data_IF_532122510891
#
_entry.id   IF_532122510891
#
_cell.length_a   1.000
_cell.length_b   1.000
_cell.length_c   1.000
_cell.angle_alpha   90.00
_cell.angle_beta   90.00
_cell.angle_gamma   90.00
#
_symmetry.space_group_name_H-M   'P 1'
#
loop_
_entity.id
_entity.type
_entity.pdbx_description
1 polymer ?
#
# COMPACT_ATOMS: atom_id res chain seq x y z
N UNK A 1 -61.29 40.05 -33.75
CA UNK A 1 -62.31 40.05 -35.05
C UNK A 1 -63.29 40.15 -34.24
N UNK A 2 -64.22 41.49 -34.99
CA UNK A 2 -65.57 41.51 -35.15
C UNK A 2 -66.15 40.55 -35.26
N UNK A 3 -67.29 39.91 -34.46
CA UNK A 3 -68.21 38.72 -34.78
C UNK A 3 -69.29 39.18 -35.84
N UNK A 4 -69.77 38.58 -36.73
CA UNK A 4 -70.99 38.46 -37.36
C UNK A 4 -72.10 39.55 -36.72
N UNK A 5 -72.50 39.63 -35.29
CA UNK A 5 -73.63 39.63 -34.75
C UNK A 5 -72.79 41.49 -34.28
N UNK A 6 -71.96 41.64 -34.13
CA UNK A 6 -71.16 43.12 -33.72
C UNK A 6 -70.88 43.88 -35.22
N UNK A 7 -70.86 43.04 -36.35
CA UNK A 7 -70.68 43.92 -37.56
C UNK A 7 -71.69 44.71 -38.06
N UNK A 8 -73.25 43.51 -37.96
CA UNK A 8 -74.70 44.38 -37.98
C UNK A 8 -75.01 45.31 -37.32
N UNK A 9 -74.45 44.97 -36.03
CA UNK A 9 -75.34 46.30 -34.80
C UNK A 9 -74.30 47.56 -35.33
N UNK A 10 -73.28 47.64 -35.57
CA UNK A 10 -72.19 48.62 -36.62
C UNK A 10 -72.83 49.03 -37.54
N UNK A 11 -73.23 48.40 -38.35
CA UNK A 11 -73.83 48.95 -39.67
C UNK A 11 -75.38 49.61 -39.72
N UNK A 12 -76.41 48.88 -38.61
CA UNK A 12 -77.53 49.28 -38.33
C UNK A 12 -77.42 50.73 -37.63
N UNK A 13 -76.62 51.18 -36.78
CA UNK A 13 -76.01 52.83 -36.37
C UNK A 13 -75.49 53.99 -37.70
N UNK A 14 -75.57 53.23 -39.00
CA UNK A 14 -75.16 53.79 -40.16
C UNK A 14 -74.26 54.18 -40.20
N UNK A 15 -74.01 54.82 -41.88
CA UNK A 15 -72.43 54.86 -42.25
C UNK A 15 -71.52 56.01 -41.38
N UNK A 16 -71.85 56.87 -40.72
CA UNK A 16 -70.90 57.41 -39.78
C UNK A 16 -69.82 56.89 -38.82
N UNK A 17 -71.32 55.79 -37.98
CA UNK A 17 -71.09 54.48 -36.76
C UNK A 17 -69.51 53.83 -37.69
N UNK A 18 -70.14 53.07 -39.07
CA UNK A 18 -68.86 52.35 -39.83
C UNK A 18 -67.87 52.78 -39.84
N UNK A 19 -67.57 54.19 -40.43
CA UNK A 19 -66.24 55.00 -40.69
C UNK A 19 -65.74 54.99 -39.23
N UNK A 20 -66.76 55.29 -38.12
CA UNK A 20 -65.57 55.28 -36.91
C UNK A 20 -64.78 54.19 -36.76
N UNK A 21 -65.99 53.13 -36.85
CA UNK A 21 -65.04 51.96 -36.28
C UNK A 21 -64.02 51.02 -37.36
N UNK A 22 -64.30 51.78 -38.35
CA UNK A 22 -62.96 51.43 -39.90
C UNK A 22 -61.94 52.74 -39.68
N UNK A 23 -61.69 53.99 -38.29
CA UNK A 23 -61.18 54.35 -38.49
C UNK A 23 -60.38 54.08 -37.10
N UNK A 24 -60.86 53.75 -36.33
CA UNK A 24 -60.21 53.08 -34.91
C UNK A 24 -59.67 51.76 -34.86
N UNK A 25 -60.09 50.72 -35.73
CA UNK A 25 -59.54 49.68 -36.45
C UNK A 25 -58.07 49.75 -37.19
N UNK A 26 -58.33 51.17 -38.27
CA UNK A 26 -57.12 51.03 -38.63
C UNK A 26 -55.84 52.16 -37.54
N UNK A 27 -56.43 52.60 -36.94
CA UNK A 27 -55.46 53.12 -35.58
C UNK A 27 -54.87 52.00 -34.50
N UNK A 28 -55.46 50.89 -34.54
CA UNK A 28 -55.50 49.94 -33.33
C UNK A 28 -53.72 49.20 -34.54
N UNK A 29 -54.31 48.97 -35.58
CA UNK A 29 -53.46 48.31 -36.56
C UNK A 29 -52.02 49.00 -36.51
N UNK A 30 -52.42 50.34 -37.16
CA UNK A 30 -50.76 51.12 -36.77
C UNK A 30 -50.17 51.04 -35.65
N UNK A 31 -50.73 51.57 -34.26
CA UNK A 31 -50.31 50.96 -32.84
C UNK A 31 -49.33 49.85 -32.67
N UNK A 32 -50.19 48.41 -33.37
CA UNK A 32 -49.60 47.05 -33.30
C UNK A 32 -48.61 47.00 -33.92
N UNK A 33 -48.80 47.93 -35.43
CA UNK A 33 -47.49 47.31 -36.16
C UNK A 33 -46.13 47.93 -35.97
N UNK A 34 -46.58 49.48 -35.17
CA UNK A 34 -45.14 50.09 -34.71
C UNK A 34 -45.11 49.14 -33.17
N UNK A 35 -45.99 49.01 -31.89
CA UNK A 35 -45.19 47.79 -31.17
C UNK A 35 -44.57 46.60 -32.01
N UNK A 36 -45.18 45.70 -32.77
CA UNK A 36 -44.54 44.91 -33.78
C UNK A 36 -42.94 45.03 -33.90
N UNK A 37 -42.96 46.32 -34.76
CA UNK A 37 -41.66 46.33 -35.27
C UNK A 37 -40.69 47.14 -34.31
N UNK A 38 -41.11 47.89 -32.59
CA UNK A 38 -40.36 47.84 -31.84
C UNK A 38 -39.62 46.49 -31.18
N UNK A 39 -40.53 45.67 -31.22
CA UNK A 39 -40.14 44.23 -30.64
C UNK A 39 -39.51 43.36 -31.04
N UNK A 40 -39.64 43.42 -33.03
CA UNK A 40 -38.44 42.90 -33.75
C UNK A 40 -37.26 43.89 -33.96
N UNK A 41 -37.14 44.82 -33.97
CA UNK A 41 -36.22 45.73 -33.73
C UNK A 41 -34.90 45.63 -32.50
N UNK A 42 -36.07 44.94 -31.21
CA UNK A 42 -35.27 45.12 -30.15
C UNK A 42 -34.23 43.51 -29.68
N UNK A 43 -35.30 42.31 -30.51
CA UNK A 43 -35.02 41.14 -30.50
C UNK A 43 -33.85 40.95 -31.47
N UNK A 44 -33.60 41.63 -32.62
CA UNK A 44 -32.77 41.51 -33.90
C UNK A 44 -31.68 42.44 -33.41
N UNK A 45 -31.69 43.61 -32.99
CA UNK A 45 -30.65 44.30 -31.69
C UNK A 45 -29.78 42.64 -30.74
N UNK A 46 -30.71 42.87 -29.89
CA UNK A 46 -30.01 41.57 -29.05
C UNK A 46 -29.60 40.25 -29.28
N UNK A 47 -29.80 39.63 -30.86
CA UNK A 47 -29.17 38.34 -31.71
C UNK A 47 -27.89 38.92 -32.34
N UNK A 48 -28.08 40.73 -32.68
CA UNK A 48 -26.85 40.69 -32.99
C UNK A 48 -25.54 40.76 -32.42
N UNK A 49 -26.05 41.35 -31.03
CA UNK A 49 -25.18 41.59 -29.89
C UNK A 49 -24.99 39.94 -29.45
N UNK A 50 -25.51 39.31 -29.57
CA UNK A 50 -25.33 38.03 -29.03
C UNK A 50 -24.48 37.26 -30.14
N UNK A 51 -24.12 36.97 -31.18
CA UNK A 51 -23.59 37.17 -32.64
C UNK A 51 -21.73 37.81 -32.28
N UNK A 52 -22.08 39.01 -32.43
CA UNK A 52 -20.94 39.82 -31.87
C UNK A 52 -20.14 38.96 -31.04
N UNK A 53 -20.63 38.64 -29.65
CA UNK A 53 -20.40 38.18 -28.37
C UNK A 53 -19.54 37.00 -28.78
N UNK A 54 -20.67 35.62 -29.32
CA UNK A 54 -20.27 34.54 -30.14
C UNK A 54 -18.75 34.76 -30.66
N UNK A 55 -19.32 35.37 -31.74
CA UNK A 55 -17.71 35.90 -33.08
C UNK A 55 -16.60 36.14 -32.32
N UNK A 56 -16.28 36.99 -31.35
CA UNK A 56 -15.79 37.25 -30.23
C UNK A 56 -15.02 36.31 -29.30
N UNK A 57 -15.53 35.70 -28.79
CA UNK A 57 -15.04 34.28 -28.23
C UNK A 57 -14.38 33.05 -29.06
N UNK A 58 -15.47 32.80 -30.22
CA UNK A 58 -14.51 32.21 -31.82
C UNK A 58 -13.46 32.24 -31.54
N UNK A 59 -12.85 33.88 -32.07
CA UNK A 59 -11.48 34.40 -32.37
C UNK A 59 -10.64 34.08 -30.95
N UNK A 60 -11.31 34.37 -30.07
CA UNK A 60 -10.19 34.43 -28.97
C UNK A 60 -9.91 32.77 -28.31
N UNK A 61 -10.77 31.51 -28.42
CA UNK A 61 -10.58 30.40 -28.25
C UNK A 61 -9.73 29.63 -30.00
N UNK A 62 -9.74 30.70 -30.97
CA UNK A 62 -8.74 30.15 -32.10
C UNK A 62 -7.35 30.46 -32.28
N UNK A 63 -7.09 31.33 -31.55
CA UNK A 63 -5.92 32.24 -30.84
C UNK A 63 -5.28 31.42 -29.64
N UNK A 64 -6.22 30.59 -29.03
CA UNK A 64 -5.68 29.92 -27.48
C UNK A 64 -5.23 28.82 -28.13
N UNK A 65 -5.70 28.31 -28.95
CA UNK A 65 -5.88 26.78 -29.71
C UNK A 65 -4.20 26.97 -29.93
N UNK A 66 -4.10 28.05 -31.41
CA UNK A 66 -2.86 28.14 -32.43
C UNK A 66 -1.63 28.58 -31.11
N UNK A 67 -1.81 28.80 -30.09
CA UNK A 67 -0.93 29.13 -28.84
C UNK A 67 -0.82 27.99 -28.58
N UNK A 68 -1.11 26.82 -27.95
CA UNK A 68 -1.24 25.58 -27.60
C UNK A 68 -0.61 24.77 -28.60
N UNK A 69 -1.26 24.64 -29.68
CA UNK A 69 -0.56 24.04 -30.99
C UNK A 69 0.83 24.54 -30.64
N UNK A 70 1.16 25.31 -31.34
CA UNK A 70 2.39 25.80 -31.15
C UNK A 70 3.83 25.10 -29.75
N UNK A 71 2.70 25.29 -28.74
CA UNK A 71 3.54 24.76 -27.40
C UNK A 71 3.39 23.25 -27.51
N UNK A 72 2.65 22.26 -28.18
CA UNK A 72 2.59 20.91 -28.01
C UNK A 72 3.46 20.74 -28.80
N UNK A 73 3.99 21.86 -30.38
CA UNK A 73 4.59 20.93 -31.41
C UNK A 73 6.53 21.79 -30.65
N UNK A 74 6.54 22.18 -29.53
CA UNK A 74 7.39 23.11 -29.10
C UNK A 74 8.35 21.52 -28.26
N UNK A 75 7.30 21.09 -27.15
CA UNK A 75 7.40 20.09 -26.53
C UNK A 75 7.85 18.72 -27.16
N UNK A 76 7.31 18.50 -28.37
CA UNK A 76 7.10 16.66 -29.15
C UNK A 76 8.63 17.00 -29.48
N UNK A 77 9.63 18.26 -30.29
CA UNK A 77 10.65 18.45 -30.68
C UNK A 77 12.12 18.00 -29.35
N UNK A 78 11.74 18.94 -27.88
CA UNK A 78 11.91 18.36 -27.20
C UNK A 78 11.53 17.19 -26.16
N UNK A 79 10.98 16.71 -26.60
CA UNK A 79 10.77 15.18 -26.11
C UNK A 79 11.45 14.06 -26.67
N UNK A 80 11.58 14.69 -28.16
CA UNK A 80 12.12 13.56 -29.03
C UNK A 80 13.97 13.63 -29.07
N UNK A 81 14.18 15.07 -28.59
CA UNK A 81 15.81 15.11 -28.37
C UNK A 81 16.13 14.25 -26.95
N UNK A 82 15.43 14.69 -26.06
CA UNK A 82 16.13 14.16 -24.46
C UNK A 82 15.44 12.22 -24.79
N UNK A 83 14.76 12.12 -25.59
CA UNK A 83 14.54 10.45 -25.80
C UNK A 83 15.94 9.75 -26.93
N UNK A 84 16.39 10.78 -27.56
CA UNK A 84 18.06 10.49 -28.09
C UNK A 84 18.74 10.53 -27.01
N UNK A 85 19.05 11.34 -26.65
CA UNK A 85 19.80 11.65 -25.68
C UNK A 85 20.00 10.27 -24.36
N UNK A 86 18.84 10.10 -23.90
CA UNK A 86 18.76 9.18 -22.90
C UNK A 86 18.78 7.89 -23.97
N UNK A 87 18.28 7.41 -24.92
CA UNK A 87 19.28 6.15 -25.94
C UNK A 87 20.43 6.15 -26.36
N UNK A 88 21.25 7.48 -25.47
CA UNK A 88 22.99 7.19 -26.17
C UNK A 88 23.13 7.09 -24.83
N UNK A 89 22.73 7.72 -23.77
CA UNK A 89 23.20 7.67 -22.37
C UNK A 89 22.72 6.08 -22.03
N UNK A 90 21.84 5.27 -22.25
CA UNK A 90 21.36 4.07 -22.15
C UNK A 90 22.68 3.15 -22.77
N UNK A 91 22.82 3.59 -24.47
CA UNK A 91 23.83 2.30 -24.64
C UNK A 91 24.95 2.78 -24.22
N UNK A 92 25.58 3.75 -23.96
CA UNK A 92 27.13 4.11 -23.24
C UNK A 92 27.34 3.56 -21.67
N UNK A 93 25.84 3.72 -21.18
CA UNK A 93 26.09 2.91 -19.83
C UNK A 93 25.87 1.26 -19.85
N UNK A 94 25.55 0.65 -20.88
CA UNK A 94 25.34 -0.58 -21.15
C UNK A 94 26.83 -1.28 -21.40
N UNK A 95 27.37 0.06 -22.10
CA UNK A 95 28.52 -0.92 -23.49
C UNK A 95 29.50 -0.28 -21.98
N UNK A 96 29.72 0.71 -20.97
CA UNK A 96 30.97 0.61 -19.80
C UNK A 96 30.30 -0.35 -19.03
N UNK A 97 28.90 -0.66 -18.93
CA UNK A 97 28.70 -1.92 -17.55
C UNK A 97 29.32 -3.51 -18.36
N UNK A 98 29.00 -3.72 -19.85
CA UNK A 98 29.74 -4.52 -20.76
C UNK A 98 31.30 -4.94 -20.34
N UNK A 99 31.52 -3.47 -20.86
CA UNK A 99 33.19 -3.32 -20.66
C UNK A 99 33.82 -3.88 -19.00
N UNK A 100 33.11 -2.99 -18.32
CA UNK A 100 33.29 -3.83 -16.92
C UNK A 100 33.17 -5.09 -16.19
N UNK A 101 31.75 -5.77 -16.54
CA UNK A 101 31.75 -7.32 -16.74
C UNK A 101 32.72 -7.85 -17.46
N UNK A 102 33.35 -7.45 -18.79
CA UNK A 102 34.33 -8.18 -19.52
C UNK A 102 35.99 -8.22 -19.02
N UNK A 103 36.15 -6.79 -17.61
CA UNK A 103 37.11 -6.84 -17.14
C UNK A 103 37.16 -7.72 -15.79
N UNK A 104 35.45 -7.72 -15.12
CA UNK A 104 35.64 -8.17 -14.08
C UNK A 104 35.48 -9.79 -14.47
N UNK A 105 35.10 -10.61 -15.80
CA UNK A 105 35.28 -11.34 -16.26
C UNK A 105 36.33 -12.26 -16.87
N UNK A 106 37.47 -11.72 -16.51
CA UNK A 106 39.03 -12.55 -16.79
C UNK A 106 38.44 -13.45 -15.88
N UNK A 107 38.55 -14.84 -16.69
CA UNK A 107 38.87 -16.18 -16.41
C UNK A 107 40.49 -16.63 -17.11
N UNK A 108 40.50 -18.14 -16.44
CA UNK A 108 41.88 -18.76 -16.77
C UNK A 108 41.75 -19.06 -18.24
N UNK A 109 40.76 -19.09 -19.49
CA UNK A 109 40.67 -19.24 -20.16
C UNK A 109 41.00 -18.06 -20.92
N UNK A 110 40.66 -16.49 -21.09
CA UNK A 110 40.95 -15.54 -21.67
C UNK A 110 42.22 -14.54 -20.64
N UNK A 111 42.88 -14.81 -19.66
CA UNK A 111 43.99 -14.55 -19.23
C UNK A 111 44.82 -15.26 -18.75
N UNK A 112 45.89 -15.15 -18.74
CA UNK A 112 47.36 -16.29 -18.31
C UNK A 112 47.08 -16.58 -16.84
N UNK A 113 46.15 -16.87 -16.19
CA UNK A 113 45.97 -16.56 -14.87
C UNK A 113 45.31 -18.06 -14.55
N UNK A 114 45.91 -18.54 -13.32
CA UNK A 114 45.56 -20.01 -13.24
C UNK A 114 43.71 -19.94 -12.80
N UNK A 115 43.52 -21.50 -13.07
CA UNK A 115 42.15 -21.84 -12.89
C UNK A 115 41.37 -21.36 -11.28
N UNK A 116 42.00 -21.43 -10.90
CA UNK A 116 41.70 -21.20 -9.25
C UNK A 116 41.37 -19.83 -8.94
N UNK A 117 41.44 -19.09 -9.96
CA UNK A 117 40.56 -17.19 -9.82
C UNK A 117 39.67 -17.21 -10.12
N UNK A 118 38.99 -17.77 -10.79
CA UNK A 118 37.70 -17.50 -11.10
C UNK A 118 36.41 -17.00 -10.11
N UNK A 119 36.27 -16.15 -10.28
CA UNK A 119 35.35 -15.46 -9.22
C UNK A 119 33.74 -16.26 -9.77
N UNK A 120 33.30 -17.10 -8.86
CA UNK A 120 31.85 -17.77 -8.91
C UNK A 120 31.12 -17.65 -9.93
N UNK A 121 31.04 -18.99 -10.54
CA UNK A 121 29.67 -19.17 -11.83
C UNK A 121 28.31 -19.24 -10.86
N UNK A 122 27.56 -18.67 -11.80
CA UNK A 122 26.31 -18.29 -11.53
C UNK A 122 25.78 -19.76 -11.33
N UNK A 123 25.02 -19.76 -10.18
CA UNK A 123 24.21 -20.93 -9.88
C UNK A 123 23.26 -21.10 -11.12
N UNK A 124 23.26 -21.87 -11.91
CA UNK A 124 22.30 -22.34 -12.42
C UNK A 124 21.11 -23.05 -11.90
N UNK A 125 19.48 -22.34 -11.95
CA UNK A 125 18.92 -22.47 -11.06
C UNK A 125 18.43 -24.56 -11.78
N UNK A 126 18.89 -25.44 -10.73
CA UNK A 126 19.05 -26.41 -11.00
C UNK A 126 17.03 -26.96 -11.22
N UNK A 127 16.21 -26.30 -10.48
CA UNK A 127 14.91 -26.33 -10.26
C UNK A 127 14.02 -26.49 -12.16
N UNK A 128 13.95 -27.71 -12.40
CA UNK A 128 13.16 -27.62 -13.19
C UNK A 128 12.01 -26.91 -13.45
N UNK A 129 11.33 -26.21 -14.53
CA UNK A 129 10.25 -25.09 -14.39
C UNK A 129 9.11 -26.58 -13.97
N UNK A 130 8.68 -26.31 -13.04
CA UNK A 130 7.37 -27.38 -12.50
C UNK A 130 6.07 -27.27 -13.58
N UNK A 131 5.92 -26.83 -14.28
CA UNK A 131 5.21 -26.70 -15.22
C UNK A 131 3.58 -25.93 -15.03
N UNK A 132 3.30 -25.78 -13.52
CA UNK A 132 1.77 -25.98 -12.51
C UNK A 132 1.98 -24.52 -12.46
N UNK A 133 0.17 -23.66 -12.74
CA UNK A 133 -0.16 -22.99 -12.43
C UNK A 133 0.42 -22.11 -10.65
N UNK A 134 0.50 -21.14 -10.71
CA UNK A 134 0.29 -20.70 -9.16
C UNK A 134 -1.10 -20.50 -8.64
N UNK A 135 -1.31 -21.37 -7.41
CA UNK A 135 -2.23 -21.55 -6.75
C UNK A 135 -2.76 -23.35 -5.88
N UNK A 136 -3.69 -23.32 -5.78
CA UNK A 136 -3.94 -24.74 -5.41
C UNK A 136 -4.02 -25.70 -6.77
N UNK A 137 -3.18 -26.54 -6.64
CA UNK A 137 -3.44 -27.87 -7.19
C UNK A 137 -4.47 -28.06 -7.73
N UNK A 138 -4.46 -28.79 -8.88
CA UNK A 138 -6.03 -30.09 -9.15
C UNK A 138 -5.84 -31.07 -7.95
N UNK A 139 -7.18 -31.57 -6.84
CA UNK A 139 -7.06 -32.26 -6.24
C UNK A 139 -6.75 -31.57 -4.46
N UNK A 140 -6.04 -30.33 -4.64
CA UNK A 140 -5.54 -29.77 -3.81
C UNK A 140 -6.62 -29.34 -2.27
N UNK A 141 -6.68 -30.12 -1.74
CA UNK A 141 -8.03 -29.40 -0.64
C UNK A 141 -7.80 -28.00 -0.37
N UNK A 142 -9.06 -27.46 -0.77
CA UNK A 142 -9.38 -26.12 -0.45
C UNK A 142 -9.58 -25.93 0.96
N UNK A 143 -8.33 -24.69 1.39
CA UNK A 143 -8.96 -24.37 3.09
C UNK A 143 -9.90 -23.05 2.72
N UNK A 144 -11.10 -22.82 3.00
CA UNK A 144 -11.98 -21.61 3.15
C UNK A 144 -11.77 -20.94 4.54
N UNK A 145 -11.84 -19.80 4.63
CA UNK A 145 -11.64 -19.28 6.14
C UNK A 145 -13.43 -19.76 6.02
N UNK A 146 -13.28 -20.15 7.38
CA UNK A 146 -14.69 -20.66 8.04
C UNK A 146 -14.90 -19.55 9.07
N UNK A 147 -16.32 -19.70 9.51
CA UNK A 147 -16.97 -19.03 10.56
C UNK A 147 -16.55 -19.33 11.92
N UNK A 148 -16.09 -17.94 13.02
CA UNK A 148 -15.45 -18.48 14.10
C UNK A 148 -16.45 -18.41 14.77
N UNK A 149 -16.79 -19.08 15.70
CA UNK A 149 -18.10 -19.63 16.80
C UNK A 149 -17.95 -18.33 17.97
N UNK A 150 -17.46 -18.09 18.27
CA UNK A 150 -17.22 -16.92 19.43
C UNK A 150 -16.11 -15.47 18.82
N UNK A 151 -17.20 -14.91 18.23
CA UNK A 151 -16.53 -13.54 17.50
C UNK A 151 -15.88 -12.66 18.62
N UNK A 152 -14.61 -11.85 18.52
CA UNK A 152 -14.57 -11.19 19.82
C UNK A 152 -15.87 -10.02 20.22
N UNK A 153 -16.25 -9.40 18.97
CA UNK A 153 -17.57 -8.75 19.22
C UNK A 153 -18.39 -8.46 18.38
N UNK A 154 -19.93 -8.98 19.18
CA UNK A 154 -21.14 -9.20 18.61
C UNK A 154 -21.40 -8.07 18.13
N UNK A 155 -21.75 -7.66 17.22
CA UNK A 155 -23.17 -5.78 16.56
C UNK A 155 -24.33 -7.17 16.26
N UNK A 156 -25.18 -7.06 16.52
CA UNK A 156 -26.58 -7.14 16.47
C UNK A 156 -27.08 -5.93 15.96
N UNK A 157 -27.50 -5.82 14.46
CA UNK A 157 -28.24 -4.90 13.76
C UNK A 157 -29.91 -5.08 13.64
N UNK A 158 -29.95 -4.58 14.72
CA UNK A 158 -31.94 -4.71 15.29
C UNK A 158 -33.05 -4.04 14.46
N UNK A 159 -33.78 -4.13 13.94
CA UNK A 159 -34.93 -3.38 13.14
C UNK A 159 -35.96 -2.99 14.80
N UNK A 160 -35.57 -1.32 14.38
CA UNK A 160 -36.71 -0.84 15.39
C UNK A 160 -38.02 -0.60 14.57
N UNK A 161 -38.53 -1.09 13.48
CA UNK A 161 -39.74 -0.16 12.82
C UNK A 161 -39.92 -1.32 11.99
N UNK A 162 -41.11 -1.00 11.27
CA UNK A 162 -41.25 -1.86 10.31
C UNK A 162 -41.35 -1.09 9.40
N UNK A 163 -40.80 -1.36 8.29
CA UNK A 163 -40.44 -0.41 7.11
C UNK A 163 -41.65 -0.44 6.33
N UNK A 164 -42.56 -1.13 6.39
CA UNK A 164 -44.36 -0.85 5.46
C UNK A 164 -44.79 0.16 6.56
N UNK A 165 -45.01 0.04 7.83
CA UNK A 165 -46.26 0.85 8.60
C UNK A 165 -45.71 1.72 9.45
N UNK A 166 -44.22 1.48 9.78
CA UNK A 166 -43.42 2.39 10.87
C UNK A 166 -43.81 1.81 12.28
N UNK A 167 -44.61 1.01 12.42
CA UNK A 167 -45.20 0.39 13.47
C UNK A 167 -43.79 -0.13 14.75
N UNK A 168 -43.78 -0.02 16.03
CA UNK A 168 -42.69 -0.27 16.81
C UNK A 168 -42.51 -2.03 16.45
N UNK A 169 -40.99 -2.71 16.49
CA UNK A 169 -40.55 -4.06 16.10
C UNK A 169 -39.92 -4.32 17.43
N UNK A 170 -39.52 -3.11 18.41
CA UNK A 170 -39.35 -3.19 19.33
C UNK A 170 -39.74 -4.82 20.27
N UNK A 171 -38.89 -5.19 20.81
CA UNK A 171 -39.67 -6.43 21.67
C UNK A 171 -39.73 -7.69 21.08
N UNK A 172 -40.41 -7.67 19.86
CA UNK A 172 -40.58 -8.46 18.93
C UNK A 172 -39.83 -10.20 18.94
N UNK A 173 -40.26 -11.23 18.37
CA UNK A 173 -39.59 -12.23 18.40
C UNK A 173 -38.37 -12.17 16.90
N UNK A 174 -37.31 -12.20 17.00
CA UNK A 174 -36.79 -12.66 15.93
C UNK A 174 -36.94 -13.93 15.60
N UNK A 175 -37.05 -14.01 13.60
CA UNK A 175 -37.32 -14.88 13.05
C UNK A 175 -36.60 -15.58 12.55
N UNK A 176 -35.76 -14.91 11.95
CA UNK A 176 -34.47 -15.35 11.30
C UNK A 176 -33.21 -14.63 11.49
N UNK A 177 -31.88 -14.77 11.77
CA UNK A 177 -30.83 -14.22 11.63
C UNK A 177 -29.89 -14.70 10.88
N UNK A 178 -29.63 -13.67 9.93
CA UNK A 178 -28.32 -13.91 8.76
C UNK A 178 -26.92 -13.13 9.56
N UNK A 179 -26.29 -13.78 9.28
CA UNK A 179 -24.87 -13.79 10.19
C UNK A 179 -23.69 -13.56 9.25
N UNK A 180 -22.76 -12.30 8.98
CA UNK A 180 -21.54 -12.24 8.14
C UNK A 180 -20.34 -12.03 9.76
N UNK A 181 -19.39 -12.53 8.84
CA UNK A 181 -18.11 -11.92 10.14
C UNK A 181 -17.10 -11.59 8.79
N UNK A 182 -16.63 -10.63 9.47
CA UNK A 182 -15.50 -9.42 9.63
C UNK A 182 -14.21 -10.01 9.88
N UNK A 183 -12.93 -10.47 9.71
CA UNK A 183 -12.05 -11.05 10.11
C UNK A 183 -10.88 -9.42 9.38
N UNK A 184 -10.82 -8.46 10.57
CA UNK A 184 -9.82 -7.40 10.67
C UNK A 184 -8.86 -7.45 11.89
N UNK A 185 -7.93 -6.51 11.04
CA UNK A 185 -6.57 -6.29 12.01
C UNK A 185 -7.05 -5.04 12.53
N UNK A 186 -7.61 -5.23 14.28
CA UNK A 186 -7.22 -3.68 15.28
C UNK A 186 -5.98 -2.86 14.73
N UNK A 187 -6.58 -1.70 15.19
CA UNK A 187 -5.24 -0.87 15.10
C UNK A 187 -4.31 -1.01 16.01
N UNK A 188 -2.95 -1.85 15.23
CA UNK A 188 -1.67 -1.93 16.53
C UNK A 188 -1.36 -0.54 16.71
N UNK A 189 -0.72 -0.58 18.05
CA UNK A 189 0.03 0.38 18.21
C UNK A 189 0.93 -0.10 19.69
N UNK A 190 1.93 0.19 19.83
CA UNK A 190 2.35 0.40 21.48
C UNK A 190 1.80 1.20 21.99
N UNK A 191 1.53 0.23 23.69
CA UNK A 191 0.92 0.88 24.80
C UNK A 191 1.82 0.98 25.75
N UNK A 192 1.58 2.60 26.28
CA UNK A 192 2.93 2.80 27.44
C UNK A 192 2.39 2.70 28.52
N UNK A 193 2.59 1.96 29.58
CA UNK A 193 2.02 2.13 30.59
C UNK A 193 3.30 2.71 31.83
N UNK A 194 2.71 3.72 31.62
CA UNK A 194 3.79 4.45 33.52
C UNK A 194 3.72 4.05 34.27
N UNK A 195 4.95 3.40 35.04
CA UNK A 195 4.79 2.34 36.29
C UNK A 195 5.06 3.93 37.32
N UNK A 196 4.77 3.94 38.81
CA UNK A 196 4.91 5.08 39.53
C UNK A 196 5.05 4.18 40.65
N UNK A 197 5.90 4.85 41.67
CA UNK A 197 6.30 4.23 43.14
C UNK A 197 6.26 5.21 43.78
N UNK A 198 5.22 5.10 45.24
CA UNK A 198 5.27 6.39 46.13
C UNK A 198 6.23 6.11 47.22
N UNK A 199 7.06 7.41 47.48
CA UNK A 199 7.61 7.39 48.94
C UNK A 199 6.98 8.28 49.67
N UNK A 200 6.58 7.22 51.25
CA UNK A 200 5.78 8.29 52.27
C UNK A 200 6.52 8.34 53.05
N UNK A 201 6.96 8.95 54.38
CA UNK A 201 7.33 9.25 55.23
C UNK A 201 6.69 8.78 56.32
N UNK A 202 6.61 8.24 57.49
CA UNK A 202 5.78 7.36 58.48
C UNK A 202 5.55 8.68 59.43
N UNK A 203 4.45 9.11 59.86
CA UNK A 203 4.20 10.37 60.56
C UNK A 203 4.48 10.05 62.37
N UNK A 204 4.64 8.93 62.49
CA UNK A 204 5.16 8.16 63.88
C UNK A 204 6.75 8.11 64.01
N UNK A 205 7.48 7.86 63.41
CA UNK A 205 8.84 7.71 63.32
C UNK A 205 9.83 8.15 62.60
N UNK A 206 8.71 8.77 61.79
CA UNK A 206 9.61 9.81 60.51
C UNK A 206 10.38 9.00 59.80
N UNK A 207 10.23 7.64 59.71
CA UNK A 207 11.15 6.43 58.37
C UNK A 207 10.43 7.20 57.28
N UNK A 208 11.50 7.17 56.28
CA UNK A 208 10.92 6.95 54.92
C UNK A 208 10.96 5.58 54.26
N UNK A 209 9.76 5.46 53.59
CA UNK A 209 9.19 4.48 53.16
C UNK A 209 9.00 4.52 51.72
N UNK A 210 9.64 3.70 50.44
CA UNK A 210 9.35 3.69 49.42
C UNK A 210 9.48 2.33 48.67
N UNK A 211 8.10 2.21 48.16
CA UNK A 211 7.73 1.09 47.28
C UNK A 211 8.60 0.81 46.11
N UNK A 212 9.03 -0.54 45.58
CA UNK A 212 9.71 -1.18 44.68
C UNK A 212 8.75 -1.39 43.21
N UNK A 213 9.49 -0.98 42.19
CA UNK A 213 9.31 -1.38 41.08
C UNK A 213 8.84 -2.67 40.69
N UNK A 214 7.77 -3.52 39.96
CA UNK A 214 7.63 -4.60 39.67
C UNK A 214 9.10 -5.71 38.98
N UNK A 215 9.12 -6.98 39.23
CA UNK A 215 9.94 -7.36 38.31
C UNK A 215 10.10 -7.16 36.68
N UNK A 216 11.38 -6.74 36.20
CA UNK A 216 11.57 -6.25 34.93
C UNK A 216 10.83 -4.85 33.68
N UNK A 217 10.67 -3.91 35.07
CA UNK A 217 10.69 -2.41 35.20
C UNK A 217 11.76 -2.01 35.41
N UNK A 218 13.57 -2.13 35.18
CA UNK A 218 14.27 -1.90 35.61
C UNK A 218 15.28 -0.83 35.32
N UNK A 219 14.55 0.17 34.21
CA UNK A 219 15.00 1.74 33.56
C UNK A 219 13.78 2.48 33.57
N UNK A 220 14.16 3.64 33.37
CA UNK A 220 13.70 4.68 33.23
C UNK A 220 12.58 4.26 32.42
N UNK A 221 12.80 4.51 31.29
CA UNK A 221 11.66 3.65 29.61
C UNK A 221 12.79 2.22 28.97
N UNK A 222 12.00 1.71 28.71
CA UNK A 222 12.57 0.85 28.20
C UNK A 222 11.24 0.18 27.33
N UNK A 223 11.76 -1.28 26.09
CA UNK A 223 10.32 -1.43 25.22
C UNK A 223 10.08 -3.07 26.00
N UNK A 224 8.58 -2.96 25.76
CA UNK A 224 7.84 -4.22 26.51
C UNK A 224 8.33 -4.89 25.74
N UNK A 225 7.96 -6.86 26.31
CA UNK A 225 8.44 -8.09 25.51
C UNK A 225 7.89 -8.17 23.65
N UNK A 226 6.41 -7.28 23.95
CA UNK A 226 5.80 -7.20 22.46
C UNK A 226 6.62 -6.55 21.27
N UNK A 227 7.35 -5.45 21.79
CA UNK A 227 7.88 -4.99 20.72
C UNK A 227 9.44 -6.03 20.38
N UNK A 228 10.12 -6.09 21.96
CA UNK A 228 11.20 -7.02 20.88
C UNK A 228 10.89 -8.26 20.46
N UNK A 229 9.91 -9.22 20.63
CA UNK A 229 9.60 -9.64 20.07
C UNK A 229 9.19 -9.54 18.48
N UNK A 230 8.73 -8.50 18.11
CA UNK A 230 7.92 -7.89 16.73
C UNK A 230 9.21 -7.62 16.10
N UNK A 231 9.92 -6.71 16.62
CA UNK A 231 11.13 -6.59 15.90
C UNK A 231 12.43 -8.01 15.91
N UNK A 232 12.36 -8.58 16.51
CA UNK A 232 13.38 -9.74 16.78
C UNK A 232 12.59 -10.92 15.35
N UNK A 233 11.58 -11.16 15.52
CA UNK A 233 10.83 -12.01 14.31
C UNK A 233 11.24 -11.20 12.99
N UNK A 234 11.22 -10.01 12.95
CA UNK A 234 10.84 -9.11 11.75
C UNK A 234 12.69 -9.35 11.16
N UNK A 235 13.33 -9.25 11.87
CA UNK A 235 14.69 -9.16 11.24
C UNK A 235 15.06 -10.99 11.30
N UNK A 236 15.03 -11.85 12.25
CA UNK A 236 15.85 -13.05 12.34
C UNK A 236 14.46 -14.18 11.60
N UNK A 237 13.51 -13.96 11.32
CA UNK A 237 12.77 -14.39 10.52
C UNK A 237 11.92 -14.47 9.21
N UNK A 238 12.18 -12.95 8.92
CA UNK A 238 11.22 -12.30 7.60
C UNK A 238 12.37 -11.74 7.26
N UNK A 239 13.73 -12.18 7.69
CA UNK A 239 15.17 -11.36 7.40
C UNK A 239 15.32 -9.90 6.66
N UNK A 240 14.76 -9.40 7.33
CA UNK A 240 14.70 -7.85 7.02
C UNK A 240 15.95 -7.11 7.76
N UNK A 241 16.50 -6.38 6.50
CA UNK A 241 17.66 -5.61 7.22
C UNK A 241 16.62 -4.44 7.94
N UNK A 242 17.86 -3.95 8.96
CA UNK A 242 17.97 -3.42 10.30
C UNK A 242 16.81 -1.94 10.13
N UNK A 243 16.87 -0.69 8.50
CA UNK A 243 16.46 0.22 8.14
C UNK A 243 15.33 -0.13 7.94
N UNK A 244 15.32 -1.56 7.15
CA UNK A 244 13.71 -2.04 7.08
C UNK A 244 12.95 -2.40 7.54
N UNK A 245 13.18 -3.16 8.97
CA UNK A 245 13.13 -3.23 10.09
C UNK A 245 12.20 -2.02 10.96
N UNK A 246 13.33 -1.06 10.58
CA UNK A 246 13.03 -0.15 11.91
C UNK A 246 11.45 0.80 10.92
N UNK A 247 11.54 0.77 9.42
CA UNK A 247 10.32 1.25 8.35
C UNK A 247 8.96 0.81 8.84
N UNK A 248 9.07 -0.87 9.09
CA UNK A 248 7.94 -1.45 9.17
C UNK A 248 7.20 -1.54 10.67
N UNK A 249 8.03 -1.21 11.44
CA UNK A 249 8.02 -0.92 12.95
C UNK A 249 7.20 0.44 13.42
N UNK A 250 7.28 1.52 12.30
CA UNK A 250 7.07 2.67 12.10
C UNK A 250 5.48 2.67 11.26
N UNK A 251 5.48 1.81 10.31
CA UNK A 251 3.92 2.02 9.91
C UNK A 251 3.29 1.21 10.14
N UNK A 252 3.30 0.01 10.81
CA UNK A 252 2.60 -0.70 11.41
C UNK A 252 2.02 -0.95 12.95
N UNK A 253 3.54 0.47 13.70
CA UNK A 253 3.03 -0.13 14.94
C UNK A 253 2.89 1.56 15.45
N UNK A 254 3.25 2.51 14.85
CA UNK A 254 3.73 3.99 15.13
C UNK A 254 4.99 3.93 15.89
N UNK A 255 5.84 2.86 16.06
CA UNK A 255 7.01 2.55 17.03
C UNK A 255 8.27 2.80 15.99
N UNK A 256 9.12 4.27 16.35
CA UNK A 256 10.21 4.54 15.63
C UNK A 256 11.86 3.66 16.56
N UNK A 257 11.97 3.07 15.82
CA UNK A 257 13.23 2.33 16.27
C UNK A 257 14.56 2.82 15.72
N UNK A 258 15.46 3.14 16.16
CA UNK A 258 17.05 3.14 15.32
C UNK A 258 17.50 1.36 15.30
N UNK A 259 18.34 1.31 14.04
CA UNK A 259 18.82 0.31 13.41
C UNK A 259 19.76 -0.27 15.12
N UNK A 260 20.34 0.79 15.61
CA UNK A 260 20.98 0.38 16.96
C UNK A 260 20.32 -0.66 17.89
N UNK A 261 19.40 -0.11 18.28
CA UNK A 261 18.18 -0.76 19.00
C UNK A 261 17.54 -1.82 18.31
N UNK A 262 17.33 -1.93 17.00
CA UNK A 262 17.34 -3.60 16.73
C UNK A 262 18.36 -4.52 16.94
N UNK A 263 19.68 -3.99 16.40
CA UNK A 263 20.69 -4.65 16.80
C UNK A 263 20.77 -5.18 18.12
N UNK A 264 20.82 -4.17 19.21
CA UNK A 264 20.46 -4.42 21.00
C UNK A 264 19.54 -5.26 20.92
N UNK A 265 18.33 -5.70 20.74
CA UNK A 265 17.03 -6.51 20.87
C UNK A 265 17.96 -7.73 20.30
N UNK A 266 18.23 -8.15 19.09
CA UNK A 266 18.51 -8.80 18.45
C UNK A 266 19.63 -9.77 19.34
N UNK A 267 20.43 -8.83 19.51
CA UNK A 267 22.04 -9.79 20.38
C UNK A 267 21.12 -10.35 22.13
N UNK A 268 20.50 -9.63 22.28
CA UNK A 268 19.76 -9.33 23.89
C UNK A 268 18.41 -10.87 23.25
N UNK A 269 17.97 -11.23 22.31
CA UNK A 269 17.38 -12.29 21.99
C UNK A 269 18.62 -13.79 21.92
N UNK A 270 19.29 -13.22 20.85
CA UNK A 270 20.78 -14.62 20.49
C UNK A 270 21.57 -14.81 22.27
N UNK A 271 21.65 -14.21 23.36
CA UNK A 271 21.78 -14.72 24.52
C UNK A 271 20.87 -15.46 24.86
N UNK A 272 19.77 -15.39 24.84
CA UNK A 272 19.01 -16.48 25.44
C UNK A 272 18.22 -17.53 25.11
N UNK A 273 19.26 -17.79 23.51
CA UNK A 273 19.11 -18.94 23.05
C UNK A 273 20.01 -20.65 22.77
N UNK A 274 20.85 -19.91 24.06
CA UNK A 274 21.91 -21.00 24.33
C UNK A 274 21.36 -22.61 24.44
N UNK A 275 20.29 -22.49 25.22
CA UNK A 275 19.31 -23.61 25.44
C UNK A 275 19.11 -24.80 24.67
N UNK A 276 17.88 -24.16 24.12
CA UNK A 276 17.36 -23.90 22.59
C UNK A 276 18.27 -24.34 21.80
N UNK A 277 19.54 -24.10 21.30
CA UNK A 277 20.54 -24.23 20.55
C UNK A 277 21.11 -25.58 20.50
N UNK A 278 21.45 -26.06 22.41
CA UNK A 278 21.86 -27.14 22.69
C UNK A 278 21.00 -28.51 22.01
N UNK A 279 19.44 -28.13 23.00
CA UNK A 279 18.36 -29.16 22.73
C UNK A 279 18.22 -29.39 20.73
N UNK A 280 18.22 -28.38 20.07
CA UNK A 280 18.21 -28.63 18.45
C UNK A 280 19.62 -29.33 18.07
N UNK A 281 20.48 -29.54 18.88
CA UNK A 281 21.90 -29.93 18.19
C UNK A 281 22.16 -31.80 19.10
N UNK A 282 21.45 -31.38 20.23
CA UNK A 282 20.98 -32.95 20.61
C UNK A 282 19.88 -33.99 19.39
N UNK A 283 18.54 -32.99 19.62
CA UNK A 283 17.82 -33.56 18.21
C UNK A 283 18.34 -33.92 17.65
N UNK A 284 19.16 -33.33 16.58
CA UNK A 284 19.70 -33.84 15.21
C UNK A 284 21.01 -34.82 15.46
N UNK A 285 21.80 -35.08 16.51
CA UNK A 285 22.35 -36.10 16.66
C UNK A 285 21.72 -37.55 16.60
N UNK A 286 20.35 -37.27 17.53
CA UNK A 286 19.64 -38.47 17.46
C UNK A 286 18.85 -38.55 16.08
N UNK A 287 18.78 -38.00 15.53
CA UNK A 287 18.04 -38.13 13.84
C UNK A 287 18.80 -39.40 13.34
N UNK A 288 17.67 -40.12 12.65
CA UNK A 288 18.60 -41.37 11.64
C UNK A 288 18.74 -40.71 10.79
N UNK A 289 18.46 -39.88 10.35
CA UNK A 289 19.21 -39.57 8.73
C UNK A 289 18.86 -37.40 8.90
N UNK A 290 20.53 -36.86 8.85
CA UNK A 290 20.84 -35.69 8.94
C UNK A 290 21.22 -35.11 7.32
N UNK A 291 20.16 -33.74 6.95
CA UNK A 291 20.82 -33.42 5.77
C UNK A 291 22.09 -32.44 6.78
N UNK A 292 22.86 -32.42 5.41
CA UNK A 292 24.42 -31.20 5.54
C UNK A 292 24.36 -30.59 4.43
N UNK A 293 24.51 -29.18 4.57
CA UNK A 293 25.12 -28.46 3.93
C UNK A 293 25.98 -27.24 3.69
N UNK A 294 26.65 -26.57 2.97
CA UNK A 294 27.98 -25.55 3.25
C UNK A 294 27.32 -24.45 2.25
N UNK A 295 27.06 -23.62 2.97
CA UNK A 295 27.01 -22.01 1.67
C UNK A 295 28.08 -21.03 2.04
N UNK A 296 28.17 -20.91 1.33
CA UNK A 296 29.04 -19.43 1.63
C UNK A 296 28.57 -18.01 1.91
N UNK A 297 29.27 -17.53 2.76
CA UNK A 297 28.39 -16.12 3.01
C UNK A 297 29.89 -14.89 3.59
N UNK A 298 29.16 -13.65 2.86
CA UNK A 298 30.29 -12.45 2.78
C UNK A 298 29.90 -11.86 4.07
N UNK A 299 31.24 -12.03 4.43
CA UNK A 299 30.78 -10.71 6.01
C UNK A 299 32.09 -9.80 5.77
N UNK A 300 31.72 -8.55 6.14
CA UNK A 300 32.72 -7.36 6.04
C UNK A 300 33.82 -7.87 5.14
N UNK A 301 33.75 -8.17 3.55
CA UNK A 301 34.37 -8.75 2.32
C UNK A 301 35.14 -9.69 2.86
N UNK A 302 35.46 -10.68 3.50
CA UNK A 302 35.91 -11.79 3.66
C UNK A 302 34.92 -12.86 3.38
N UNK A 303 34.96 -14.35 2.63
CA UNK A 303 34.65 -15.86 3.12
C UNK A 303 34.52 -16.05 3.84
N UNK A 304 33.18 -16.18 4.68
CA UNK A 304 32.50 -17.29 6.00
C UNK A 304 31.97 -18.49 4.91
N UNK A 305 31.47 -18.94 5.86
CA UNK A 305 30.85 -20.12 5.90
C UNK A 305 29.32 -20.36 6.53
N UNK A 306 28.13 -20.38 6.34
CA UNK A 306 26.92 -20.96 6.88
C UNK A 306 27.07 -22.20 6.71
N UNK A 307 27.32 -23.22 7.69
CA UNK A 307 27.16 -24.46 7.84
C UNK A 307 25.64 -24.83 7.97
N UNK A 308 24.92 -25.97 7.87
CA UNK A 308 23.42 -26.55 7.77
C UNK A 308 23.41 -27.94 8.46
N UNK A 309 22.46 -27.58 9.54
CA UNK A 309 22.59 -29.25 9.56
C UNK A 309 20.90 -29.30 9.82
N UNK A 310 20.01 -30.32 9.13
CA UNK A 310 18.65 -30.13 9.40
C UNK A 310 18.22 -31.87 9.48
N UNK A 311 16.76 -31.76 9.66
CA UNK A 311 15.87 -32.18 9.44
C UNK A 311 14.78 -32.29 9.14
N UNK A 312 13.42 -33.22 8.51
CA UNK A 312 12.22 -32.78 8.14
C UNK A 312 11.66 -31.83 9.43
N UNK A 313 12.33 -31.61 10.75
CA UNK A 313 11.83 -30.69 12.30
C UNK A 313 12.52 -29.90 12.40
N UNK A 314 14.14 -30.22 12.20
CA UNK A 314 15.03 -29.29 13.26
C UNK A 314 15.60 -28.88 12.20
N UNK A 315 16.56 -27.59 12.28
CA UNK A 315 17.37 -26.79 11.14
C UNK A 315 18.38 -25.84 12.58
N UNK A 316 19.49 -26.01 12.58
CA UNK A 316 20.57 -25.39 12.61
C UNK A 316 21.71 -24.93 11.78
N UNK A 317 21.84 -23.72 11.66
CA UNK A 317 22.50 -22.75 10.90
C UNK A 317 23.84 -22.17 11.70
N UNK A 318 25.29 -22.59 11.47
CA UNK A 318 26.25 -22.25 12.31
C UNK A 318 27.15 -21.43 11.46
N UNK A 319 27.16 -19.74 11.49
CA UNK A 319 28.19 -19.18 10.67
C UNK A 319 29.90 -19.57 11.56
N UNK A 320 30.67 -19.76 10.41
CA UNK A 320 31.74 -20.20 10.74
C UNK A 320 32.77 -19.62 9.86
N UNK A 321 34.21 -19.35 10.48
CA UNK A 321 35.24 -18.41 9.09
C UNK A 321 36.14 -19.57 8.37
N UNK A 322 35.98 -21.01 9.16
CA UNK A 322 36.66 -22.54 8.68
C UNK A 322 35.02 -23.04 7.89
N UNK A 323 35.63 -23.64 6.94
CA UNK A 323 34.99 -25.30 6.10
C UNK A 323 35.64 -26.42 6.28
N UNK A 324 34.82 -27.06 6.49
CA UNK A 324 35.15 -28.39 6.03
C UNK A 324 35.02 -28.77 7.82
N UNK A 325 36.25 -29.69 7.70
CA UNK A 325 36.65 -30.60 9.00
C UNK A 325 37.03 -29.74 10.00
N UNK A 326 37.36 -28.51 10.39
CA UNK A 326 37.74 -27.66 11.14
C UNK A 326 36.50 -27.22 11.56
N UNK A 327 35.40 -26.85 11.26
CA UNK A 327 34.16 -26.16 10.95
C UNK A 327 32.91 -27.40 11.88
N UNK A 328 33.11 -28.42 10.99
CA UNK A 328 32.52 -29.71 11.58
C UNK A 328 32.83 -30.23 12.74
N UNK A 329 33.89 -30.53 13.47
CA UNK A 329 34.71 -30.47 14.36
C UNK A 329 34.27 -29.26 15.86
N UNK A 330 34.60 -27.95 15.16
CA UNK A 330 33.79 -27.04 16.51
C UNK A 330 32.32 -27.24 16.89
N UNK A 331 31.49 -27.65 15.19
CA UNK A 331 30.29 -27.52 15.68
C UNK A 331 29.54 -28.71 16.82
N UNK A 332 30.41 -29.62 16.41
CA UNK A 332 30.32 -30.81 17.41
C UNK A 332 29.13 -31.25 16.83
N UNK A 333 28.51 -31.92 15.87
CA UNK A 333 27.10 -32.51 15.54
C UNK A 333 27.76 -33.98 14.44
N UNK A 334 28.34 -33.93 13.55
CA UNK A 334 29.10 -35.02 12.89
C UNK A 334 29.69 -35.91 13.46
N UNK A 335 30.78 -35.21 14.44
CA UNK A 335 31.77 -35.83 14.69
C UNK A 335 31.75 -36.93 16.02
N UNK A 336 30.07 -37.11 16.51
CA UNK A 336 29.15 -37.94 17.18
C UNK A 336 28.44 -38.01 16.76
N UNK A 337 27.79 -38.26 15.30
CA UNK A 337 26.79 -38.50 14.51
C UNK A 337 26.98 -40.14 13.98
N UNK A 338 25.57 -41.04 14.56
CA UNK A 338 25.82 -42.33 14.26
C UNK A 338 24.38 -42.73 13.19
N UNK A 339 23.86 -42.06 12.37
CA UNK A 339 22.68 -42.24 11.57
C UNK A 339 23.48 -42.17 10.65
N UNK A 340 22.56 -42.03 9.26
CA UNK A 340 22.60 -42.14 7.89
C UNK A 340 22.73 -40.16 7.49
#
# INVERSE_FOLDING_TARGET
MLSKHEIRVIYDQGVAAVAATIRQLYEMIEIEDERVHKLVCSATAAHLHRIEQLTGRINGLEEELASKVRQVHHLNLTVKELNRELKQAREQTRQAQERHLAHLMKDSQNSSMPPSTDRRKRTRNLRERSGKKPGGQVGHLGTTLGFVEKPDRLIIHALAECYLCGSSLGGGDVAHTERRQVHDLPRQKVEVTEHQVQTKVCGRCGAENKAEFPAGVSVPVQYGAGVRSVATYLMGYQLLPYERCAEAMGDLFDCQLSPGTLATLLKGCARELDEPLLLIKEGLRKSAVLGVDETNLRVAKHQDWVHVSATDKLTLLVHNKKRGTPAIESIGILPRYEGV
#
